data_IF_156711085325
#
_entry.id   IF_156711085325
#
_cell.length_a   1.000
_cell.length_b   1.000
_cell.length_c   1.000
_cell.angle_alpha   90.00
_cell.angle_beta   90.00
_cell.angle_gamma   90.00
#
_symmetry.space_group_name_H-M   'P 1'
#
loop_
_entity.id
_entity.type
_entity.pdbx_description
1 polymer ?
#
# COMPACT_ATOMS: atom_id res chain seq x y z
N UNK A 1 -6.12 3.66 -0.71
CA UNK A 1 -6.49 3.36 0.80
C UNK A 1 -7.01 2.69 0.72
N UNK A 2 -8.38 3.39 0.60
CA UNK A 2 -9.67 3.13 1.25
C UNK A 2 -10.40 1.59 0.45
N UNK A 3 -10.00 1.98 -0.76
CA UNK A 3 -10.72 0.67 -1.46
C UNK A 3 -9.67 -0.49 -0.94
N UNK A 4 -8.56 -0.71 -0.57
CA UNK A 4 -7.54 -1.81 -0.43
C UNK A 4 -8.08 -2.06 1.11
N UNK A 5 -8.73 -1.29 1.91
CA UNK A 5 -8.68 -1.65 3.32
C UNK A 5 -10.34 -2.24 3.23
N UNK A 6 -11.11 -1.78 2.45
CA UNK A 6 -12.25 -2.55 2.27
C UNK A 6 -12.67 -3.70 1.99
N UNK A 7 -11.72 -3.98 0.74
CA UNK A 7 -11.58 -5.28 0.57
C UNK A 7 -10.98 -6.56 1.49
N UNK A 8 -10.20 -6.18 2.16
CA UNK A 8 -9.60 -6.72 3.30
C UNK A 8 -10.94 -7.24 4.46
N UNK A 9 -11.42 -5.73 4.53
CA UNK A 9 -12.48 -6.19 5.82
C UNK A 9 -13.70 -6.91 5.28
N UNK A 10 -13.92 -6.53 3.79
CA UNK A 10 -14.87 -7.41 3.15
C UNK A 10 -14.76 -8.84 3.56
N UNK A 11 -13.01 -8.80 3.59
CA UNK A 11 -12.61 -10.50 3.34
C UNK A 11 -12.19 -11.18 5.18
N UNK A 12 -13.22 -10.42 5.91
CA UNK A 12 -12.99 -10.73 7.26
C UNK A 12 -11.91 -10.30 8.23
N UNK A 13 -10.83 -9.31 7.39
CA UNK A 13 -9.42 -8.76 7.99
C UNK A 13 -10.27 -7.37 9.42
N UNK A 14 -9.77 -7.93 10.53
CA UNK A 14 -9.87 -6.93 11.81
C UNK A 14 -8.62 -6.36 12.47
N UNK A 15 -7.24 -7.40 11.83
CA UNK A 15 -6.24 -7.22 12.45
C UNK A 15 -5.31 -6.91 11.04
N UNK A 16 -5.25 -5.93 10.72
CA UNK A 16 -4.78 -4.89 9.52
C UNK A 16 -3.43 -4.75 10.23
N UNK A 17 -2.42 -4.68 9.85
CA UNK A 17 -1.41 -4.09 9.82
C UNK A 17 -0.82 -2.95 8.86
N UNK A 18 -0.44 -1.93 8.80
CA UNK A 18 0.02 -1.17 7.55
C UNK A 18 1.46 -0.77 7.65
N UNK A 19 1.88 -1.06 6.73
CA UNK A 19 3.27 -1.23 5.94
C UNK A 19 3.77 0.08 5.42
N UNK A 20 4.23 1.17 5.61
CA UNK A 20 4.31 2.47 5.08
C UNK A 20 5.85 3.15 4.90
N UNK A 21 6.16 3.07 3.40
CA UNK A 21 7.28 3.92 3.53
C UNK A 21 7.54 5.59 4.01
N UNK A 22 8.14 5.74 4.76
CA UNK A 22 8.50 7.57 5.73
C UNK A 22 9.65 6.75 6.80
N UNK A 23 10.15 8.32 6.74
CA UNK A 23 11.10 8.50 7.88
C UNK A 23 9.93 8.73 8.85
N UNK A 24 10.04 8.35 10.12
CA UNK A 24 9.40 8.54 11.58
C UNK A 24 9.46 10.16 12.14
N UNK A 25 10.85 10.62 11.61
CA UNK A 25 11.01 12.18 11.38
C UNK A 25 10.15 13.18 10.73
N UNK A 26 9.81 12.83 9.89
CA UNK A 26 8.68 13.51 9.20
C UNK A 26 6.93 13.91 9.60
N UNK A 27 6.89 13.11 11.04
CA UNK A 27 5.50 12.99 11.86
C UNK A 27 4.30 11.89 11.08
N UNK A 28 3.29 12.29 11.98
CA UNK A 28 2.34 10.99 11.21
C UNK A 28 2.42 11.42 10.55
N UNK A 29 2.52 10.15 9.29
CA UNK A 29 1.89 10.01 8.04
C UNK A 29 -0.22 10.36 7.59
N UNK A 30 0.25 11.22 6.49
CA UNK A 30 -1.29 11.26 6.04
C UNK A 30 -2.12 9.61 6.26
N UNK A 31 -1.14 9.03 5.37
CA UNK A 31 -1.81 7.80 5.36
C UNK A 31 -1.78 6.32 6.50
N UNK A 32 -1.29 7.46 7.95
CA UNK A 32 -1.77 6.64 9.20
C UNK A 32 -3.06 6.92 9.82
N UNK A 33 -3.32 8.41 9.26
CA UNK A 33 -4.50 9.43 9.75
C UNK A 33 -5.68 8.49 8.61
N UNK A 34 -5.75 8.71 7.63
CA UNK A 34 -6.79 7.29 6.94
C UNK A 34 -6.72 6.15 7.04
N UNK A 35 -5.72 5.43 7.98
CA UNK A 35 -5.99 4.35 8.61
C UNK A 35 -6.79 3.91 9.72
N UNK A 36 -6.09 5.37 10.39
CA UNK A 36 -7.13 5.52 11.32
C UNK A 36 -8.47 5.46 11.94
N UNK A 37 -8.74 6.41 10.73
CA UNK A 37 -10.00 6.75 10.43
C UNK A 37 -11.04 5.92 9.62
N UNK A 38 -10.45 5.02 8.91
CA UNK A 38 -11.23 3.67 8.38
C UNK A 38 -11.59 3.04 9.80
N UNK A 39 -10.85 2.80 10.62
CA UNK A 39 -10.85 1.55 11.58
C UNK A 39 -12.14 2.53 12.30
N UNK A 40 -11.93 3.77 12.59
CA UNK A 40 -12.94 4.71 13.16
C UNK A 40 -14.12 4.33 12.93
N UNK A 41 -14.07 4.91 11.51
CA UNK A 41 -15.48 4.21 10.59
C UNK A 41 -16.32 3.06 11.23
N UNK A 42 -15.49 2.13 11.13
CA UNK A 42 -15.88 0.61 11.13
C UNK A 42 -16.07 0.21 12.77
N UNK A 43 -15.50 1.05 13.79
CA UNK A 43 -16.42 1.28 15.41
C UNK A 43 -14.73 0.25 15.49
N UNK A 44 -13.85 0.04 15.29
CA UNK A 44 -12.51 -1.15 15.23
C UNK A 44 -11.44 -0.22 15.98
N UNK A 45 -10.27 -0.08 17.12
CA UNK A 45 -8.97 0.06 17.45
C UNK A 45 -8.12 -0.73 16.69
N UNK A 46 -7.14 0.82 16.39
CA UNK A 46 -6.04 0.33 15.76
C UNK A 46 -5.68 -0.46 16.46
N UNK A 47 -4.83 -1.55 16.44
CA UNK A 47 -4.15 -2.90 17.38
C UNK A 47 -2.57 -1.83 17.36
N UNK A 48 -2.31 -2.33 18.75
CA UNK A 48 -1.30 -1.39 19.32
C UNK A 48 -0.14 -1.78 18.62
N UNK A 49 0.68 -1.39 17.71
CA UNK A 49 2.00 -1.69 17.22
C UNK A 49 2.00 -2.02 15.44
N UNK A 50 1.07 -1.86 14.92
CA UNK A 50 0.41 -2.41 13.40
C UNK A 50 0.87 -1.68 12.90
N UNK A 51 1.32 -0.49 13.31
CA UNK A 51 2.30 0.70 12.18
C UNK A 51 3.93 0.07 12.13
N UNK A 52 3.97 -0.57 10.87
CA UNK A 52 5.33 -1.10 10.65
C UNK A 52 5.73 -0.08 9.30
N UNK A 53 6.83 1.47 10.00
CA UNK A 53 7.97 2.02 8.90
C UNK A 53 8.59 1.96 8.60
N UNK A 54 8.92 2.21 7.45
CA UNK A 54 10.46 1.46 6.81
C UNK A 54 11.23 3.20 6.57
N UNK A 55 12.40 3.04 6.05
CA UNK A 55 13.19 4.73 5.32
C UNK A 55 12.65 4.22 4.05
N UNK A 56 12.61 5.04 2.88
CA UNK A 56 11.59 5.06 1.78
C UNK A 56 12.96 5.93 1.21
N UNK A 57 13.28 5.14 -0.04
CA UNK A 57 14.18 5.76 -1.02
C UNK A 57 13.39 5.84 -2.39
N UNK A 58 14.09 6.59 -2.97
CA UNK A 58 13.38 7.03 -4.68
C UNK A 58 13.99 5.68 -5.13
N UNK A 59 15.07 4.96 -4.43
CA UNK A 59 15.68 3.80 -5.47
C UNK A 59 15.05 2.57 -4.86
N UNK A 60 14.09 1.85 -5.86
CA UNK A 60 13.28 0.49 -5.34
C UNK A 60 13.76 -0.23 -4.70
N UNK A 61 15.17 -0.78 -4.92
CA UNK A 61 15.97 -1.64 -4.57
C UNK A 61 16.08 -1.52 -2.59
N UNK A 62 16.52 0.02 -2.51
CA UNK A 62 16.58 0.23 -1.37
C UNK A 62 15.38 0.31 -0.45
N UNK A 63 14.59 0.74 -0.71
CA UNK A 63 12.76 0.77 -0.15
C UNK A 63 12.70 -0.95 -0.03
N UNK A 64 13.10 -1.70 -0.85
CA UNK A 64 12.37 -2.81 -0.59
C UNK A 64 13.33 -3.59 0.59
N UNK A 65 15.04 -3.51 0.38
CA UNK A 65 15.64 -3.74 1.22
C UNK A 65 15.45 -3.57 3.07
N UNK A 66 14.58 -2.13 2.85
CA UNK A 66 14.49 -1.32 4.37
C UNK A 66 12.91 -1.92 5.05
N UNK A 67 12.22 -2.32 3.42
CA UNK A 67 11.08 -3.02 4.07
C UNK A 67 11.14 -4.46 4.41
N UNK A 68 11.72 -4.99 4.15
CA UNK A 68 12.30 -6.39 4.39
C UNK A 68 12.84 -6.26 6.02
N UNK A 69 13.64 -5.49 6.11
CA UNK A 69 14.39 -5.30 7.60
C UNK A 69 12.99 -5.06 8.35
N UNK A 70 12.33 -3.80 8.17
CA UNK A 70 11.22 -3.24 8.90
C UNK A 70 10.08 -4.48 9.42
N UNK A 71 9.81 -5.35 8.60
CA UNK A 71 9.21 -6.54 8.59
C UNK A 71 9.69 -7.83 9.21
N UNK A 72 11.05 -8.19 9.00
CA UNK A 72 11.56 -9.39 10.29
C UNK A 72 11.38 -8.80 11.34
N UNK A 73 12.11 -7.11 11.28
CA UNK A 73 11.82 -6.74 13.15
C UNK A 73 10.01 -6.95 13.48
N UNK A 74 9.48 -6.30 12.83
CA UNK A 74 7.83 -6.29 13.53
C UNK A 74 7.37 -7.39 13.47
N UNK A 75 7.85 -8.31 12.82
CA UNK A 75 6.97 -10.39 12.48
C UNK A 75 7.98 -10.94 13.87
N UNK A 76 8.85 -10.22 14.38
CA UNK A 76 10.14 -11.18 15.59
C UNK A 76 9.08 -10.54 16.88
N UNK A 77 8.94 -9.26 17.25
CA UNK A 77 8.46 -8.78 17.70
C UNK A 77 6.65 -8.33 18.83
N UNK A 78 5.77 -8.97 17.20
CA UNK A 78 4.41 -8.64 17.12
C UNK A 78 3.54 -9.43 16.99
N UNK A 79 2.64 -10.18 17.37
CA UNK A 79 1.80 -10.77 17.03
C UNK A 79 1.35 -10.62 15.80
N UNK A 80 0.99 -11.88 14.84
CA UNK A 80 1.07 -11.83 13.33
C UNK A 80 -0.54 -10.94 13.21
N UNK A 81 -0.17 -10.42 12.35
CA UNK A 81 -1.61 -9.81 11.80
C UNK A 81 -2.46 -10.71 11.11
N UNK A 82 -3.37 -10.37 10.69
CA UNK A 82 -4.37 -11.34 9.56
C UNK A 82 -4.32 -10.55 8.05
N UNK A 83 -3.73 -9.91 8.30
CA UNK A 83 -3.55 -8.86 6.91
C UNK A 83 -2.44 -7.84 6.86
N UNK A 84 -1.59 -7.48 5.57
CA UNK A 84 -0.87 -6.51 5.91
C UNK A 84 -1.06 -5.42 4.37
N UNK A 85 -1.68 -4.46 4.77
CA UNK A 85 -1.94 -2.71 3.83
C UNK A 85 -0.51 -2.31 3.77
N UNK A 86 0.11 -2.84 2.23
CA UNK A 86 1.52 -1.83 1.67
C UNK A 86 1.24 -0.93 0.83
N UNK A 87 1.68 0.30 1.82
CA UNK A 87 1.13 1.88 0.95
C UNK A 87 1.93 1.60 0.05
N UNK A 88 2.82 0.70 -1.09
CA UNK A 88 2.64 0.61 -2.53
C UNK A 88 3.50 -1.17 -2.37
N UNK A 89 3.21 -0.80 -3.77
CA UNK A 89 3.88 -2.52 -4.33
C UNK A 89 4.95 -3.23 -4.03
N UNK A 90 5.83 -2.57 -4.12
CA UNK A 90 7.36 -2.96 -3.41
C UNK A 90 7.65 -3.36 -1.98
N UNK A 91 6.50 -2.78 -1.30
CA UNK A 91 6.83 -2.99 0.11
C UNK A 91 5.71 -4.02 0.33
N UNK A 92 4.78 -4.18 -0.60
CA UNK A 92 4.02 -5.67 -0.46
C UNK A 92 4.63 -6.91 -1.29
N UNK A 93 5.89 -6.69 -1.71
CA UNK A 93 6.48 -7.75 -2.26
C UNK A 93 7.50 -8.19 -1.12
N UNK A 94 8.27 -6.92 -0.41
CA UNK A 94 9.07 -7.05 0.22
C UNK A 94 8.46 -8.08 1.34
N UNK A 95 6.73 -7.59 2.10
CA UNK A 95 6.47 -8.56 2.75
C UNK A 95 5.80 -10.28 2.35
N UNK A 96 5.33 -9.67 1.58
CA UNK A 96 5.78 -11.77 0.52
C UNK A 96 6.65 -12.36 0.60
N UNK A 97 7.70 -11.59 0.49
CA UNK A 97 9.36 -12.49 0.41
C UNK A 97 9.95 -13.07 2.08
N UNK A 98 8.91 -11.97 3.00
CA UNK A 98 9.30 -12.50 4.08
C UNK A 98 8.88 -13.44 5.05
N UNK A 99 7.79 -13.58 4.67
CA UNK A 99 6.56 -14.40 4.98
C UNK A 99 6.86 -15.40 4.62
N UNK A 100 7.08 -15.69 3.26
CA UNK A 100 7.57 -17.12 2.67
C UNK A 100 8.68 -17.42 3.54
N UNK A 101 10.11 -16.52 3.46
CA UNK A 101 10.93 -16.53 4.41
C UNK A 101 10.32 -17.59 5.83
N UNK A 102 9.88 -16.84 6.36
CA UNK A 102 9.37 -17.32 7.61
C UNK A 102 8.50 -18.53 7.90
N UNK A 103 7.99 -19.00 6.30
CA UNK A 103 7.37 -20.11 6.19
C UNK A 103 5.45 -19.79 6.71
N UNK A 104 5.10 -18.67 6.71
CA UNK A 104 3.80 -18.13 6.73
C UNK A 104 3.10 -18.24 5.65
N UNK A 105 2.04 -19.07 5.58
CA UNK A 105 1.38 -19.20 4.08
C UNK A 105 0.69 -17.64 3.92
N UNK A 106 0.82 -17.30 2.67
CA UNK A 106 -0.32 -16.67 1.82
C UNK A 106 -0.81 -17.07 0.80
N UNK A 107 -2.20 -16.54 0.80
CA UNK A 107 -2.98 -15.85 1.85
C UNK A 107 -3.16 -16.61 3.09
N UNK A 108 -2.98 -17.99 3.31
CA UNK A 108 -4.03 -18.75 4.48
C UNK A 108 -3.98 -18.33 5.56
N UNK A 109 -2.57 -17.68 5.75
CA UNK A 109 -2.62 -17.45 7.45
C UNK A 109 -1.94 -15.51 7.42
N UNK A 110 -2.06 -15.40 6.68
CA UNK A 110 -1.77 -13.61 6.29
C UNK A 110 -1.89 -12.78 4.78
N UNK A 111 -2.69 -12.38 4.81
CA UNK A 111 -3.45 -11.88 3.17
C UNK A 111 -1.98 -10.49 3.22
N UNK A 112 -2.09 -10.22 1.97
CA UNK A 112 -0.93 -9.05 1.86
C UNK A 112 -1.53 -8.00 0.74
N UNK A 113 -1.82 -6.71 0.94
CA UNK A 113 -2.65 -6.27 -0.02
C UNK A 113 -1.42 -5.23 -0.51
N UNK A 114 -1.06 -4.76 -1.94
CA UNK A 114 -0.12 -3.66 -2.27
C UNK A 114 -0.96 -2.44 -2.97
N UNK A 115 -0.25 -1.41 -3.00
CA UNK A 115 -0.64 -0.39 -4.27
C UNK A 115 0.32 -0.01 -5.29
N UNK A 116 -0.34 0.02 -6.32
CA UNK A 116 0.77 1.10 -7.86
C UNK A 116 -0.25 -0.14 -9.03
N UNK A 117 0.06 -1.28 -8.83
CA UNK A 117 -0.35 -2.06 -9.85
C UNK A 117 1.11 -2.38 -10.97
N UNK A 118 2.09 -2.67 -10.04
CA UNK A 118 3.62 -3.20 -11.02
C UNK A 118 3.52 -4.18 -11.28
N UNK A 119 4.20 -4.20 -12.83
CA UNK A 119 4.28 -5.95 -13.18
C UNK A 119 4.83 -6.75 -12.17
N UNK A 120 6.01 -6.34 -11.37
CA UNK A 120 6.92 -7.02 -10.32
C UNK A 120 5.35 -7.92 -9.16
N UNK A 121 4.61 -7.14 -8.91
CA UNK A 121 3.41 -7.96 -8.33
C UNK A 121 2.57 -8.79 -8.96
N UNK A 122 2.64 -9.06 -10.48
CA UNK A 122 1.57 -9.63 -11.17
C UNK A 122 2.60 -10.99 -11.40
N UNK A 123 3.44 -10.66 -11.42
CA UNK A 123 4.55 -12.16 -11.37
C UNK A 123 5.61 -12.73 -10.03
N UNK A 124 4.97 -12.35 -9.10
CA UNK A 124 5.45 -12.79 -7.39
C UNK A 124 4.95 -13.77 -7.09
N UNK A 125 5.03 -14.68 -6.29
CA UNK A 125 3.95 -15.78 -5.86
C UNK A 125 4.19 -16.08 -4.44
N UNK A 126 2.94 -15.84 -4.23
CA UNK A 126 1.47 -15.51 -4.59
C UNK A 126 1.24 -13.93 -5.37
N UNK A 127 0.96 -14.09 -6.60
CA UNK A 127 0.40 -12.92 -7.13
C UNK A 127 0.27 -11.91 -6.20
N UNK A 128 0.61 -10.61 -5.93
CA UNK A 128 0.26 -9.22 -5.67
C UNK A 128 -1.45 -9.02 -5.42
N UNK A 129 -2.63 -8.63 -4.85
CA UNK A 129 -3.39 -8.48 -5.03
C UNK A 129 -3.07 -6.66 -4.63
N UNK A 130 -3.92 -5.36 -5.31
CA UNK A 130 -3.12 -4.48 -5.56
C UNK A 130 -4.22 -3.21 -5.75
N UNK A 131 -3.95 -2.28 -5.48
CA UNK A 131 -5.15 -1.01 -6.07
C UNK A 131 -4.19 -0.60 -7.06
N UNK A 132 -4.97 -0.38 -8.04
CA UNK A 132 -3.72 -0.14 -9.49
C UNK A 132 -4.28 1.60 -10.03
N UNK A 133 -3.28 1.96 -10.30
CA UNK A 133 -2.98 3.50 -10.82
C UNK A 133 -3.36 3.58 -12.05
N UNK A 134 -4.34 4.47 -12.96
CA UNK A 134 -4.08 3.98 -14.26
C UNK A 134 -2.84 5.63 -15.18
N UNK A 135 -1.46 5.21 -14.31
CA UNK A 135 -0.42 5.98 -14.88
C UNK A 135 -0.44 6.84 -16.06
N UNK A 136 -0.85 5.51 -17.27
CA UNK A 136 -1.07 6.08 -19.08
C UNK A 136 -1.67 7.27 -18.47
N UNK A 137 -2.79 7.20 -17.83
CA UNK A 137 -4.08 8.42 -17.97
C UNK A 137 -3.49 9.66 -17.17
N UNK A 138 -3.20 9.22 -16.18
CA UNK A 138 -2.20 10.56 -15.28
C UNK A 138 -1.32 11.52 -16.16
N UNK A 139 -0.72 10.26 -16.70
CA UNK A 139 0.63 11.27 -17.49
C UNK A 139 -0.26 11.74 -18.41
N UNK A 140 -0.92 11.18 -19.45
CA UNK A 140 -1.67 11.92 -20.63
C UNK A 140 -2.10 13.25 -19.88
N UNK A 141 -3.46 13.18 -18.83
CA UNK A 141 -4.06 14.68 -18.46
C UNK A 141 -2.72 15.41 -18.12
N UNK A 142 -1.38 15.22 -17.47
CA UNK A 142 -0.59 15.91 -16.60
C UNK A 142 0.15 16.91 -18.24
N UNK A 143 0.52 16.09 -19.12
CA UNK A 143 0.75 16.73 -19.99
C UNK A 143 0.06 17.69 -20.56
N UNK A 144 -0.97 17.10 -20.59
CA UNK A 144 -2.32 18.35 -21.39
C UNK A 144 -2.06 19.40 -20.75
N UNK A 145 -2.32 19.28 -19.24
CA UNK A 145 -2.41 20.14 -18.61
C UNK A 145 -1.35 21.19 -18.60
N UNK A 146 -0.46 20.76 -18.60
CA UNK A 146 1.47 21.40 -18.67
C UNK A 146 1.14 22.18 -20.30
N UNK A 147 0.61 21.50 -21.07
CA UNK A 147 0.55 22.02 -22.38
C UNK A 147 -0.48 23.29 -22.56
N UNK A 148 -1.78 23.23 -21.75
CA UNK A 148 -2.78 24.47 -21.82
C UNK A 148 -2.21 25.45 -21.40
N UNK A 149 -1.10 25.34 -20.11
CA UNK A 149 -0.56 26.21 -18.93
C UNK A 149 -0.01 27.01 -20.23
N UNK A 150 0.84 26.17 -20.73
CA UNK A 150 2.45 27.18 -22.19
C UNK A 150 1.85 27.92 -23.17
N UNK A 151 0.42 27.13 -23.20
CA UNK A 151 -0.30 28.03 -24.78
C UNK A 151 -1.23 29.32 -24.30
N UNK A 152 -1.57 29.24 -22.99
CA UNK A 152 -2.64 30.30 -22.48
C UNK A 152 -2.05 30.78 -21.10
N UNK A 153 -0.77 31.32 -20.88
CA UNK A 153 -0.16 30.82 -19.24
C UNK A 153 -1.15 32.29 -18.79
N UNK A 154 -2.13 33.14 -19.34
CA UNK A 154 -2.67 34.56 -18.87
C UNK A 154 -4.11 34.19 -18.44
N UNK A 155 -4.79 33.09 -18.85
CA UNK A 155 -6.03 32.38 -18.46
C UNK A 155 -6.03 31.29 -18.03
N UNK A 156 -4.98 30.48 -17.42
CA UNK A 156 -4.85 28.89 -17.09
C UNK A 156 -4.96 29.49 -15.54
N UNK A 157 -5.74 28.68 -14.89
CA UNK A 157 -6.06 28.43 -13.32
C UNK A 157 -5.78 27.14 -13.16
N UNK A 158 -5.39 26.86 -11.90
CA UNK A 158 -4.70 25.49 -11.49
C UNK A 158 -6.03 24.50 -10.78
N UNK A 159 -5.55 23.07 -11.61
CA UNK A 159 -6.78 22.01 -12.31
C UNK A 159 -6.09 21.16 -11.20
N UNK A 160 -7.34 20.65 -11.04
CA UNK A 160 -7.45 19.36 -9.95
C UNK A 160 -8.16 18.29 -10.58
N UNK A 161 -7.58 17.20 -10.92
CA UNK A 161 -8.47 15.92 -11.52
C UNK A 161 -7.92 14.77 -10.72
N UNK A 162 -8.98 14.19 -10.30
CA UNK A 162 -8.79 12.75 -9.68
C UNK A 162 -9.38 11.97 -10.76
N UNK A 163 -8.44 10.82 -10.51
CA UNK A 163 -8.79 9.34 -11.16
C UNK A 163 -8.80 8.12 -10.64
N UNK A 164 -10.22 7.58 -10.96
CA UNK A 164 -10.02 6.53 -9.85
C UNK A 164 -8.92 5.33 -10.17
N UNK A 165 -9.02 4.91 -8.79
CA UNK A 165 -8.02 3.36 -8.99
C UNK A 165 -9.32 2.36 -9.07
N UNK A 166 -8.88 1.05 -9.64
CA UNK A 166 -9.23 -0.38 -9.25
C UNK A 166 -8.57 -1.50 -8.36
N UNK A 167 -8.79 -2.32 -8.08
CA UNK A 167 -8.96 -3.23 -6.87
C UNK A 167 -8.32 -4.40 -7.91
N UNK A 168 -7.01 -4.61 -7.72
CA UNK A 168 -7.18 -6.18 -8.70
C UNK A 168 -6.63 -7.00 -7.87
N UNK A 169 -7.69 -8.16 -7.65
CA UNK A 169 -7.47 -8.91 -6.89
C UNK A 169 -6.70 -10.26 -7.69
N UNK A 170 -5.77 -11.03 -6.80
CA UNK A 170 -4.48 -11.89 -7.13
C UNK A 170 -4.86 -12.71 -5.95
N UNK A 171 -3.86 -13.62 -5.97
CA UNK A 171 -3.49 -14.86 -4.79
C UNK A 171 -2.96 -14.77 -3.54
N UNK A 172 -2.42 -12.90 -3.43
CA UNK A 172 -1.95 -12.44 -2.08
C UNK A 172 -3.10 -12.35 -0.73
N UNK A 173 -4.30 -12.34 -1.15
CA UNK A 173 -5.84 -11.57 -0.38
C UNK A 173 -6.54 -12.75 -0.39
N UNK A 174 -6.96 -13.37 0.74
CA UNK A 174 -7.92 -14.40 1.19
C UNK A 174 -9.11 -14.49 2.05
N UNK A 175 -9.75 -15.16 2.56
CA UNK A 175 -10.82 -14.86 3.97
C UNK A 175 -9.71 -15.53 4.96
N UNK A 176 -10.53 -14.43 6.20
CA UNK A 176 -9.99 -15.45 7.27
C UNK A 176 -10.15 -16.29 8.06
#
# INVERSE_FOLDING_TARGET
MRIALEHLYSLGHRKIALLVGGSMRSGPSWRYDLFSEFYREKGLTVPANFLVTCDYSVNSTLSFLQARKSMEIFLNKNPLPTAFFASNDILGLAALQVANEKGIKVPEQLSVIGMDGIFSGEVSYPALSTVKKNRSEIGGISAQILLDKIKKPKDWSTKKVLLPCKLIERGSTGPV
#
